data_IF_724119723555
#
_entry.id   IF_724119723555
#
_cell.length_a   1.000
_cell.length_b   1.000
_cell.length_c   1.000
_cell.angle_alpha   90.00
_cell.angle_beta   90.00
_cell.angle_gamma   90.00
#
_symmetry.space_group_name_H-M   'P 1'
#
loop_
_entity.id
_entity.type
_entity.pdbx_description
1 polymer ?
#
# COMPACT_ATOMS: atom_id res chain seq x y z
N UNK A 1 -27.81 -12.68 -22.26
CA UNK A 1 -29.64 -12.29 -21.29
C UNK A 1 -29.02 -11.20 -20.36
N UNK A 2 -29.36 -10.18 -20.19
CA UNK A 2 -29.14 -8.94 -19.09
C UNK A 2 -30.10 -9.35 -17.81
N UNK A 3 -31.22 -10.47 -17.53
CA UNK A 3 -31.04 -10.75 -16.48
C UNK A 3 -29.90 -11.93 -15.79
N UNK A 4 -29.45 -12.44 -15.95
CA UNK A 4 -27.99 -13.09 -16.10
C UNK A 4 -27.03 -12.08 -14.73
N UNK A 5 -27.03 -11.26 -15.47
CA UNK A 5 -25.50 -10.04 -15.61
C UNK A 5 -26.36 -9.50 -14.22
N UNK A 6 -27.64 -8.78 -14.31
CA UNK A 6 -27.74 -8.84 -12.76
C UNK A 6 -27.86 -9.28 -11.51
N UNK A 7 -28.74 -10.83 -11.60
CA UNK A 7 -28.59 -11.67 -10.87
C UNK A 7 -27.06 -11.73 -10.42
N UNK A 8 -25.52 -12.28 -11.11
CA UNK A 8 -24.29 -11.96 -10.69
C UNK A 8 -24.00 -10.83 -9.81
N UNK A 9 -23.94 -9.40 -10.59
CA UNK A 9 -24.17 -8.56 -9.59
C UNK A 9 -24.47 -8.42 -8.29
N UNK A 10 -25.54 -8.66 -8.23
CA UNK A 10 -26.48 -8.95 -6.94
C UNK A 10 -26.00 -10.22 -5.86
N UNK A 11 -25.74 -11.02 -6.10
CA UNK A 11 -24.90 -12.08 -5.84
C UNK A 11 -23.84 -11.98 -5.46
N UNK A 12 -22.74 -11.46 -6.37
CA UNK A 12 -21.28 -11.40 -6.29
C UNK A 12 -20.53 -10.32 -6.30
N UNK A 13 -21.51 -9.32 -6.59
CA UNK A 13 -21.09 -7.81 -6.50
C UNK A 13 -20.32 -7.67 -8.01
N UNK A 14 -20.31 -8.16 -8.72
CA UNK A 14 -19.62 -8.36 -10.17
C UNK A 14 -19.96 -6.99 -11.06
N UNK A 15 -19.70 -6.11 -11.34
CA UNK A 15 -20.30 -5.12 -11.87
C UNK A 15 -20.09 -5.22 -13.84
N UNK A 16 -18.74 -5.39 -13.85
CA UNK A 16 -17.91 -5.94 -14.91
C UNK A 16 -16.83 -6.74 -15.34
N UNK A 17 -17.17 -7.45 -16.33
CA UNK A 17 -15.95 -8.63 -16.90
C UNK A 17 -15.04 -7.94 -18.03
N UNK A 18 -14.06 -7.76 -18.25
CA UNK A 18 -13.26 -7.44 -19.59
C UNK A 18 -12.27 -8.44 -19.79
N UNK A 19 -11.29 -8.09 -20.66
CA UNK A 19 -10.49 -9.15 -21.14
C UNK A 19 -9.23 -9.11 -20.29
N UNK A 20 -9.09 -8.01 -19.45
CA UNK A 20 -7.68 -7.91 -18.71
C UNK A 20 -8.36 -8.24 -17.04
N UNK A 21 -9.58 -7.81 -16.28
CA UNK A 21 -9.64 -7.76 -15.41
C UNK A 21 -11.38 -8.14 -15.01
N UNK A 22 -11.66 -8.16 -13.84
CA UNK A 22 -12.89 -8.62 -13.26
C UNK A 22 -13.64 -7.39 -12.23
N UNK A 23 -14.58 -6.92 -12.35
CA UNK A 23 -14.65 -5.52 -11.43
C UNK A 23 -15.65 -5.67 -10.84
N UNK A 24 -15.24 -5.69 -9.19
CA UNK A 24 -16.07 -5.84 -8.07
C UNK A 24 -16.75 -4.60 -7.25
N UNK A 25 -17.77 -4.18 -6.90
CA UNK A 25 -18.03 -3.50 -6.20
C UNK A 25 -18.27 -3.51 -4.96
N UNK A 26 -17.30 -2.92 -3.95
CA UNK A 26 -17.36 -3.22 -2.57
C UNK A 26 -17.84 -1.83 -1.37
N UNK A 27 -18.56 -1.80 -1.12
CA UNK A 27 -18.81 -0.67 0.30
C UNK A 27 -17.80 -0.97 1.31
N UNK A 28 -16.99 -1.83 1.62
CA UNK A 28 -16.02 -1.58 2.56
C UNK A 28 -14.83 -1.48 1.83
N UNK A 29 -14.26 -0.74 0.75
CA UNK A 29 -13.17 -0.41 0.59
C UNK A 29 -12.66 0.65 1.54
N UNK A 30 -11.10 0.35 1.90
CA UNK A 30 -10.69 0.89 2.50
C UNK A 30 -10.29 2.67 2.35
N UNK A 31 -10.97 3.40 3.08
CA UNK A 31 -11.15 5.01 2.86
C UNK A 31 -9.98 5.48 3.24
N UNK A 32 -8.78 6.39 2.60
CA UNK A 32 -7.75 6.96 2.66
C UNK A 32 -7.70 8.37 2.64
N UNK A 33 -7.86 8.50 4.28
CA UNK A 33 -7.73 10.16 4.31
C UNK A 33 -6.14 10.95 4.84
N UNK A 34 -5.80 12.27 4.15
CA UNK A 34 -5.23 13.19 3.94
C UNK A 34 -5.02 13.90 5.18
N UNK A 35 -4.04 14.86 5.36
CA UNK A 35 -4.01 15.60 6.29
C UNK A 35 -4.55 16.54 6.52
N UNK A 36 -4.82 17.16 7.63
CA UNK A 36 -5.98 18.37 7.06
C UNK A 36 -5.62 19.66 6.47
N UNK A 37 -4.34 19.90 7.07
CA UNK A 37 -3.59 21.30 6.49
C UNK A 37 -2.54 21.34 5.41
N UNK A 38 -2.41 20.28 4.99
CA UNK A 38 -1.19 20.28 3.83
C UNK A 38 -0.73 18.84 3.15
N UNK A 39 -1.18 19.02 1.47
CA UNK A 39 -0.39 17.61 1.20
C UNK A 39 0.79 17.90 0.66
N UNK A 40 1.29 19.11 0.83
CA UNK A 40 2.94 19.09 0.30
C UNK A 40 3.65 19.79 1.52
N UNK A 41 4.66 18.84 1.67
CA UNK A 41 5.92 19.34 2.66
C UNK A 41 7.03 19.41 2.34
N UNK A 42 7.95 19.67 3.36
CA UNK A 42 9.47 20.32 2.59
C UNK A 42 10.35 19.20 3.78
N UNK A 43 11.22 18.68 3.00
CA UNK A 43 12.36 17.57 3.74
C UNK A 43 13.34 18.64 4.28
N UNK A 44 13.41 18.85 5.74
CA UNK A 44 14.58 19.56 5.91
C UNK A 44 15.83 19.34 5.51
N UNK A 45 16.31 18.18 5.67
CA UNK A 45 17.80 17.42 5.58
C UNK A 45 17.19 15.94 5.28
N UNK A 46 17.30 15.55 3.74
CA UNK A 46 17.18 14.09 3.26
C UNK A 46 18.36 13.33 2.56
N UNK A 47 19.28 12.51 3.31
CA UNK A 47 20.10 11.91 2.78
C UNK A 47 20.09 10.66 2.34
N UNK A 48 19.87 10.65 0.31
CA UNK A 48 19.39 9.30 0.05
C UNK A 48 20.28 8.45 0.60
N UNK A 49 20.44 7.12 1.08
CA UNK A 49 20.94 5.86 1.12
C UNK A 49 19.98 4.80 0.85
N UNK A 50 20.84 3.91 0.09
CA UNK A 50 20.68 2.26 0.44
C UNK A 50 19.94 1.94 1.46
N UNK A 51 18.65 1.18 1.20
CA UNK A 51 17.92 0.64 1.80
C UNK A 51 16.90 1.96 2.91
N UNK A 52 17.22 3.07 2.71
CA UNK A 52 16.37 4.30 3.47
C UNK A 52 14.87 3.99 3.38
N UNK A 53 14.38 3.63 4.76
CA UNK A 53 12.41 3.39 5.12
C UNK A 53 11.95 4.56 5.35
N UNK A 54 12.76 5.93 5.95
CA UNK A 54 12.58 6.65 6.90
C UNK A 54 12.96 8.00 6.43
N UNK A 55 12.08 9.01 6.19
CA UNK A 55 12.59 10.16 5.98
C UNK A 55 11.81 11.35 7.04
N UNK A 56 12.50 12.74 7.40
CA UNK A 56 12.25 13.38 8.42
C UNK A 56 11.98 14.64 7.97
N UNK A 57 10.75 14.97 7.94
CA UNK A 57 9.96 16.44 7.04
C UNK A 57 9.60 17.20 8.08
N UNK A 58 9.78 18.75 7.52
CA UNK A 58 9.37 19.75 8.62
C UNK A 58 8.47 20.34 8.07
N UNK A 59 7.98 21.46 9.24
CA UNK A 59 6.87 21.92 8.60
C UNK A 59 5.51 21.04 8.72
N UNK A 60 5.35 19.76 8.89
CA UNK A 60 4.20 19.39 8.84
C UNK A 60 3.31 19.71 10.02
N UNK A 61 2.03 20.44 9.45
CA UNK A 61 1.26 20.52 9.97
C UNK A 61 0.22 20.08 11.21
N UNK A 62 0.08 18.25 10.51
CA UNK A 62 -0.49 17.35 10.94
C UNK A 62 0.30 16.11 10.32
N UNK A 63 0.61 15.04 11.09
CA UNK A 63 0.98 13.94 10.78
C UNK A 63 0.16 13.24 9.67
N UNK A 64 0.61 12.45 8.47
CA UNK A 64 0.30 11.74 7.54
C UNK A 64 -0.06 10.29 8.46
N UNK A 65 -1.63 10.07 7.88
CA UNK A 65 -1.76 8.75 8.01
C UNK A 65 -0.87 7.61 7.57
N UNK A 66 -1.73 6.29 8.00
CA UNK A 66 -0.55 5.18 7.57
C UNK A 66 -1.66 5.17 6.33
N UNK A 67 -1.25 4.47 5.50
CA UNK A 67 -1.60 4.19 4.13
C UNK A 67 -1.63 5.13 3.26
N UNK A 68 -1.31 6.58 3.85
CA UNK A 68 -1.29 7.73 2.25
C UNK A 68 0.22 7.34 1.68
N UNK A 69 -0.46 7.76 0.07
CA UNK A 69 0.68 7.57 -0.49
C UNK A 69 1.39 9.32 -0.53
N UNK A 70 2.56 8.93 -1.36
CA UNK A 70 3.46 10.50 -1.25
C UNK A 70 4.34 10.05 -2.75
N UNK A 71 5.25 11.08 -2.83
CA UNK A 71 6.03 11.16 -3.81
C UNK A 71 7.37 12.15 -3.40
N UNK A 72 8.39 12.16 -3.37
CA UNK A 72 9.79 12.61 -2.96
C UNK A 72 9.92 13.54 -4.20
N UNK A 73 10.18 15.04 -4.22
CA UNK A 73 10.65 15.66 -5.30
C UNK A 73 9.16 16.52 -6.09
N UNK A 74 9.80 16.82 -7.28
CA UNK A 74 8.92 17.08 -8.26
C UNK A 74 9.41 16.72 -10.01
N UNK A 75 8.87 16.44 -10.84
CA UNK A 75 9.09 16.21 -11.96
C UNK A 75 10.22 17.16 -12.55
N UNK A 76 11.41 16.33 -13.06
CA UNK A 76 12.23 17.46 -13.26
C UNK A 76 13.68 17.22 -12.22
N UNK A 77 13.31 17.24 -10.70
CA UNK A 77 13.49 16.64 -9.76
C UNK A 77 13.28 15.83 -8.70
N UNK A 78 13.50 14.91 -8.93
CA UNK A 78 12.82 13.68 -8.05
C UNK A 78 13.53 12.77 -7.71
N UNK A 79 12.65 11.84 -7.41
CA UNK A 79 12.86 10.19 -6.74
C UNK A 79 12.07 9.52 -8.25
N UNK A 80 12.42 9.22 -9.08
CA UNK A 80 11.86 8.10 -10.49
C UNK A 80 12.07 6.76 -10.13
N UNK A 81 10.61 6.24 -10.38
CA UNK A 81 10.86 4.87 -10.41
C UNK A 81 11.56 4.34 -11.53
N UNK A 82 11.68 3.01 -11.40
CA UNK A 82 12.51 2.43 -12.40
C UNK A 82 11.62 1.33 -13.03
N UNK A 83 12.21 0.79 -14.37
CA UNK A 83 11.81 -0.63 -14.46
C UNK A 83 12.39 -1.40 -13.94
N UNK A 84 11.70 -3.20 -13.92
CA UNK A 84 11.80 -4.04 -12.49
C UNK A 84 13.02 -4.81 -12.90
N UNK A 85 13.30 -4.82 -14.66
CA UNK A 85 14.31 -5.86 -15.44
C UNK A 85 15.49 -4.68 -15.28
N UNK A 86 15.21 -3.76 -16.57
CA UNK A 86 16.27 -2.94 -17.58
C UNK A 86 16.16 -1.89 -16.34
N UNK A 87 15.98 -1.67 -15.18
CA UNK A 87 16.37 -0.09 -14.43
C UNK A 87 16.37 0.90 -14.99
N UNK A 88 16.06 0.71 -16.50
CA UNK A 88 15.74 2.00 -16.68
C UNK A 88 15.08 3.29 -16.32
N UNK A 89 15.25 4.22 -15.76
CA UNK A 89 14.40 5.38 -15.23
C UNK A 89 12.68 5.26 -16.10
N UNK A 90 11.51 5.33 -15.57
CA UNK A 90 10.26 6.22 -16.09
C UNK A 90 10.48 7.63 -15.97
N UNK A 91 8.84 7.91 -16.62
CA UNK A 91 9.14 9.59 -16.78
C UNK A 91 8.36 10.14 -15.35
N UNK A 92 7.73 9.21 -14.80
CA UNK A 92 7.11 9.55 -13.39
C UNK A 92 7.61 8.86 -11.75
N UNK A 93 7.50 10.17 -10.90
CA UNK A 93 8.23 9.91 -9.62
C UNK A 93 7.41 7.73 -8.62
N UNK A 94 7.98 7.73 -8.04
CA UNK A 94 8.48 6.77 -7.28
C UNK A 94 7.30 7.23 -6.23
N UNK A 95 6.38 6.11 -6.15
CA UNK A 95 5.26 6.48 -5.05
C UNK A 95 5.40 5.50 -4.26
N UNK A 96 5.76 6.03 -2.81
CA UNK A 96 5.66 5.77 -1.31
C UNK A 96 4.59 6.09 -0.55
N UNK A 97 4.62 4.71 0.45
CA UNK A 97 3.29 4.67 1.12
C UNK A 97 3.79 4.40 2.85
N UNK A 98 2.74 5.27 3.03
CA UNK A 98 3.41 6.09 4.52
C UNK A 98 2.98 4.46 5.23
N UNK A 99 3.74 3.80 6.56
CA UNK A 99 3.82 2.64 6.98
C UNK A 99 3.72 2.77 8.75
N UNK A 100 4.23 4.45 9.08
CA UNK A 100 4.08 4.88 10.14
C UNK A 100 4.25 6.10 10.08
N UNK A 101 4.58 7.12 11.59
CA UNK A 101 4.80 8.08 11.78
C UNK A 101 5.27 8.58 13.27
N UNK A 102 6.17 9.11 13.19
CA UNK A 102 6.90 9.19 14.61
C UNK A 102 7.17 11.10 14.98
N UNK A 103 6.16 11.65 15.82
CA UNK A 103 6.42 12.96 15.97
C UNK A 103 7.70 13.34 16.73
N UNK A 104 8.62 14.05 16.15
CA UNK A 104 9.55 14.45 16.18
C UNK A 104 9.17 16.20 17.74
N UNK A 105 10.18 16.42 18.37
CA UNK A 105 10.04 17.23 19.02
C UNK A 105 9.92 18.94 18.12
N UNK A 106 9.01 19.98 18.39
CA UNK A 106 8.68 21.04 17.39
C UNK A 106 7.63 20.55 16.16
N UNK A 107 8.22 21.29 15.19
CA UNK A 107 7.22 20.95 13.68
C UNK A 107 7.78 19.72 12.58
N UNK A 108 8.82 19.12 13.54
CA UNK A 108 9.18 18.23 12.48
C UNK A 108 8.96 16.42 13.13
N UNK A 109 8.60 15.93 11.89
CA UNK A 109 7.87 14.33 11.38
C UNK A 109 8.91 13.19 11.42
N UNK A 110 9.15 12.17 11.31
CA UNK A 110 9.54 11.20 10.60
C UNK A 110 8.75 10.30 10.26
N UNK A 111 8.58 10.12 9.31
CA UNK A 111 7.72 9.50 7.94
C UNK A 111 8.25 7.94 7.58
N UNK A 112 7.81 7.13 8.26
CA UNK A 112 8.33 5.61 7.98
C UNK A 112 7.42 5.10 6.20
N UNK A 113 8.51 4.61 5.57
CA UNK A 113 7.70 4.72 3.84
C UNK A 113 8.12 2.84 3.32
N UNK A 114 7.43 2.74 2.69
CA UNK A 114 7.43 1.64 2.18
C UNK A 114 7.24 1.84 0.33
N UNK A 115 7.94 1.38 -0.63
CA UNK A 115 8.51 0.35 -0.42
C UNK A 115 10.33 1.51 -0.06
N UNK A 116 11.28 0.82 0.44
CA UNK A 116 12.40 1.16 0.81
C UNK A 116 13.27 1.80 -0.29
N UNK A 117 14.32 2.63 -0.14
CA UNK A 117 14.92 3.17 -1.60
C UNK A 117 15.81 1.76 -1.50
N UNK A 118 15.94 1.71 -2.92
CA UNK A 118 17.46 0.81 -3.42
C UNK A 118 17.94 1.79 -4.47
N UNK A 119 19.19 1.82 -4.40
CA UNK A 119 19.96 2.58 -5.15
C UNK A 119 20.93 1.94 -6.16
N UNK A 120 21.06 0.49 -6.14
CA UNK A 120 22.22 -0.29 -6.92
C UNK A 120 21.32 -1.86 -6.89
N UNK A 121 22.26 -2.22 -7.87
CA UNK A 121 21.79 -4.32 -7.64
C UNK A 121 20.70 -4.01 -8.64
N UNK A 122 20.28 -5.67 -8.01
CA UNK A 122 19.19 -6.14 -8.83
C UNK A 122 17.53 -5.48 -8.58
N UNK A 123 17.84 -5.06 -6.91
CA UNK A 123 17.03 -4.63 -6.49
C UNK A 123 16.83 -2.78 -6.46
N UNK A 124 17.08 -2.68 -7.33
CA UNK A 124 17.35 -1.27 -7.74
C UNK A 124 15.86 -0.52 -7.90
N UNK A 125 15.14 0.45 -7.38
CA UNK A 125 14.02 0.47 -7.73
C UNK A 125 13.66 1.99 -7.82
N UNK A 126 14.82 3.12 -7.27
CA UNK A 126 14.55 4.49 -8.34
C UNK A 126 15.87 4.53 -8.77
N UNK A 127 15.62 5.66 -9.46
CA UNK A 127 16.28 6.71 -10.09
C UNK A 127 16.55 8.07 -9.73
N UNK A 128 17.61 8.99 -10.38
CA UNK A 128 17.37 10.40 -10.34
C UNK A 128 17.28 10.75 -11.69
N UNK A 129 17.29 12.54 -12.10
CA UNK A 129 16.72 13.19 -13.43
C UNK A 129 17.05 12.50 -14.24
N UNK A 130 17.06 11.99 -15.57
CA UNK A 130 17.06 11.60 -16.35
C UNK A 130 17.76 10.72 -16.74
N UNK A 131 17.45 8.92 -15.53
CA UNK A 131 17.99 8.01 -15.23
C UNK A 131 19.40 8.09 -14.80
N UNK A 132 20.14 9.19 -14.47
CA UNK A 132 21.14 8.80 -13.79
C UNK A 132 21.01 8.25 -12.40
N UNK A 133 22.00 7.45 -12.02
CA UNK A 133 22.57 6.87 -11.22
C UNK A 133 21.98 8.11 -9.65
N UNK A 134 20.32 8.02 -9.05
CA UNK A 134 21.09 9.06 -7.87
C UNK A 134 22.08 8.11 -6.37
N UNK A 135 22.85 9.26 -6.58
CA UNK A 135 24.00 8.72 -5.71
C UNK A 135 23.65 9.41 -4.55
N UNK A 136 24.24 8.98 -3.41
CA UNK A 136 23.83 9.41 -1.90
C UNK A 136 24.57 10.85 -2.03
N UNK A 137 23.60 11.89 -2.15
CA UNK A 137 22.91 12.76 -2.25
C UNK A 137 21.84 13.42 -1.22
N UNK A 138 22.42 14.96 -0.53
CA UNK A 138 21.14 15.42 0.13
C UNK A 138 20.51 16.12 -0.60
N UNK A 139 19.18 15.49 -0.48
CA UNK A 139 18.10 16.47 -0.81
C UNK A 139 17.45 17.25 -0.46
N UNK A 140 18.09 18.44 -0.53
CA UNK A 140 18.06 19.76 0.55
C UNK A 140 16.66 20.33 -0.57
N UNK A 141 15.71 20.99 0.16
CA UNK A 141 14.26 21.73 0.07
C UNK A 141 13.78 20.85 -1.26
N UNK A 142 13.74 19.76 -1.10
CA UNK A 142 12.80 18.37 -1.68
C UNK A 142 11.92 18.78 -1.10
N UNK A 143 10.57 18.72 -2.01
CA UNK A 143 9.22 18.70 -1.73
C UNK A 143 8.80 17.37 -1.30
N UNK A 144 7.62 16.81 -0.55
CA UNK A 144 7.21 15.82 -0.54
C UNK A 144 5.37 16.03 -0.29
N UNK A 145 5.28 15.15 -1.34
CA UNK A 145 3.80 15.94 -2.11
C UNK A 145 3.11 14.27 -1.86
N UNK A 146 1.97 14.88 -0.92
CA UNK A 146 1.34 13.29 -0.86
C UNK A 146 -0.02 13.41 -2.18
N UNK A 147 -0.59 12.56 -2.79
CA UNK A 147 -1.44 12.00 -3.46
C UNK A 147 -2.82 13.06 -3.07
N UNK A 148 -3.35 13.82 -3.84
CA UNK A 148 -4.98 14.24 -3.69
C UNK A 148 -4.48 15.81 -3.23
N UNK A 149 -5.94 15.75 -2.34
CA UNK A 149 -5.79 17.24 -1.71
C UNK A 149 -6.16 17.09 -0.01
N UNK A 150 -5.64 18.08 0.54
CA UNK A 150 -5.66 18.09 1.70
C UNK A 150 -7.25 17.59 2.13
N UNK A 151 -7.02 17.24 3.68
CA UNK A 151 -8.67 16.76 3.92
C UNK A 151 -9.59 15.80 3.20
N UNK A 152 -9.10 15.03 1.87
CA UNK A 152 -9.60 14.97 1.16
C UNK A 152 -9.55 13.13 1.61
N UNK A 153 -10.71 12.68 1.45
CA UNK A 153 -10.73 11.02 1.49
C UNK A 153 -11.43 10.33 0.10
N UNK A 154 -10.14 9.22 -0.29
CA UNK A 154 -10.04 8.28 -1.60
C UNK A 154 -10.73 7.38 -0.84
N UNK A 155 -11.08 6.88 -1.75
CA UNK A 155 -11.38 5.19 -1.61
C UNK A 155 -10.15 4.36 -2.07
N UNK A 156 -9.28 3.51 -1.57
CA UNK A 156 -8.61 2.89 -2.14
C UNK A 156 -8.62 1.27 -2.78
N UNK A 157 -9.15 1.24 -4.22
CA UNK A 157 -10.02 -0.30 -5.01
C UNK A 157 -8.34 -0.55 -5.18
N UNK A 158 -8.41 -1.81 -4.54
CA UNK A 158 -7.41 -3.01 -4.77
C UNK A 158 -7.45 -3.81 -5.99
N UNK A 159 -6.11 -3.96 -6.79
CA UNK A 159 -6.60 -4.93 -8.25
C UNK A 159 -5.10 -5.51 -7.86
N UNK A 160 -5.60 -7.13 -7.90
CA UNK A 160 -4.73 -7.68 -7.54
C UNK A 160 -5.15 -9.18 -8.52
N UNK A 161 -4.05 -10.14 -8.79
CA UNK A 161 -4.05 -11.38 -9.88
C UNK A 161 -4.90 -12.20 -8.77
N UNK A 162 -5.57 -13.05 -9.33
CA UNK A 162 -6.50 -14.20 -8.60
C UNK A 162 -5.65 -14.94 -7.48
N UNK A 163 -4.51 -15.13 -7.86
CA UNK A 163 -3.14 -16.38 -7.13
C UNK A 163 -2.17 -15.43 -5.90
N UNK A 164 -2.99 -13.91 -6.21
CA UNK A 164 -2.30 -13.31 -5.16
C UNK A 164 -2.13 -13.61 -3.83
N UNK A 165 -3.44 -13.98 -3.14
CA UNK A 165 -3.79 -14.17 -2.11
C UNK A 165 -3.95 -15.87 -2.11
N UNK A 166 -3.86 -16.18 -1.36
CA UNK A 166 -3.67 -18.32 -0.78
C UNK A 166 -4.40 -18.39 0.44
N UNK A 167 -5.57 -18.64 0.63
CA UNK A 167 -6.40 -19.39 1.29
C UNK A 167 -5.96 -21.08 1.76
N UNK A 168 -5.23 -21.22 2.68
CA UNK A 168 -5.25 -22.50 3.79
C UNK A 168 -5.63 -22.97 4.87
N UNK A 169 -6.71 -23.89 4.50
CA UNK A 169 -7.47 -24.52 6.22
C UNK A 169 -6.67 -25.79 6.30
N UNK A 170 -6.79 -26.01 7.33
CA UNK A 170 -5.74 -27.34 8.41
C UNK A 170 -7.04 -27.94 8.91
N UNK A 171 -7.48 -29.33 8.80
CA UNK A 171 -8.00 -30.08 9.53
C UNK A 171 -7.80 -30.28 11.21
N UNK A 172 -8.79 -29.72 12.12
CA UNK A 172 -8.04 -29.85 13.11
C UNK A 172 -8.42 -31.02 13.68
N UNK A 173 -7.65 -31.68 14.53
CA UNK A 173 -8.15 -33.14 15.59
C UNK A 173 -9.64 -32.89 16.02
N UNK A 174 -9.87 -33.72 16.30
CA UNK A 174 -10.61 -34.07 17.29
C UNK A 174 -10.49 -33.79 18.74
N UNK A 175 -11.19 -33.43 19.54
CA UNK A 175 -11.10 -33.29 21.36
C UNK A 175 -11.38 -34.59 21.62
N UNK A 176 -11.10 -34.62 22.84
CA UNK A 176 -11.13 -35.67 23.09
C UNK A 176 -11.92 -36.03 24.53
N UNK A 177 -12.22 -34.77 25.10
CA UNK A 177 -12.53 -33.96 26.50
C UNK A 177 -14.19 -33.58 25.97
N UNK A 178 -14.50 -33.68 24.42
CA UNK A 178 -15.73 -33.17 23.94
C UNK A 178 -16.78 -33.99 24.31
N UNK A 179 -18.10 -33.85 24.36
CA UNK A 179 -19.30 -34.31 24.70
C UNK A 179 -19.04 -34.84 23.05
N UNK A 180 -19.51 -34.11 22.36
CA UNK A 180 -19.74 -34.13 20.72
C UNK A 180 -18.81 -33.22 19.93
N UNK A 181 -17.95 -34.21 18.82
CA UNK A 181 -17.23 -33.23 18.06
C UNK A 181 -17.65 -34.17 16.94
N UNK A 182 -17.45 -32.83 15.68
CA UNK A 182 -17.88 -32.92 14.23
C UNK A 182 -16.78 -32.32 14.17
N UNK A 183 -15.83 -32.67 12.78
CA UNK A 183 -15.33 -31.87 11.65
C UNK A 183 -15.61 -32.15 10.57
N UNK A 184 -16.28 -31.09 10.06
CA UNK A 184 -16.35 -31.18 8.92
C UNK A 184 -15.77 -30.00 7.44
N UNK A 185 -15.18 -30.30 6.22
CA UNK A 185 -14.46 -29.97 5.09
C UNK A 185 -15.60 -29.48 4.26
N UNK A 186 -15.84 -28.52 3.97
CA UNK A 186 -16.87 -28.36 3.07
C UNK A 186 -15.83 -26.98 2.08
N UNK A 187 -15.74 -26.98 0.85
CA UNK A 187 -15.06 -25.70 -0.15
C UNK A 187 -13.63 -25.57 0.24
N UNK A 188 -12.86 -26.72 0.64
CA UNK A 188 -11.18 -26.05 1.25
C UNK A 188 -11.20 -25.59 2.84
N UNK A 189 -12.37 -25.67 3.38
CA UNK A 189 -12.56 -24.37 4.56
C UNK A 189 -13.26 -25.94 5.39
N UNK A 190 -12.05 -26.20 6.81
CA UNK A 190 -12.46 -27.13 7.95
C UNK A 190 -12.68 -26.46 8.98
N UNK A 191 -13.96 -27.06 8.88
CA UNK A 191 -14.75 -26.58 10.60
C UNK A 191 -14.69 -27.08 11.48
N UNK A 192 -14.45 -27.14 12.78
CA UNK A 192 -14.70 -28.22 14.22
C UNK A 192 -15.86 -27.35 15.20
N UNK A 193 -16.36 -28.03 15.27
CA UNK A 193 -17.75 -27.79 16.01
C UNK A 193 -17.72 -28.97 17.28
N UNK A 194 -17.78 -28.09 18.78
CA UNK A 194 -17.42 -29.46 19.62
C UNK A 194 -18.54 -28.56 20.60
N UNK A 195 -19.07 -29.31 21.72
CA UNK A 195 -19.94 -28.86 22.70
C UNK A 195 -19.12 -29.95 23.86
N UNK A 196 -18.89 -28.92 25.16
CA UNK A 196 -18.25 -29.28 26.49
C UNK A 196 -19.58 -29.34 27.12
N UNK A 197 -18.95 -29.79 28.16
CA UNK A 197 -19.42 -29.79 29.87
C UNK A 197 -18.98 -28.52 30.31
N UNK A 198 -20.24 -28.16 30.79
CA UNK A 198 -19.87 -26.91 31.63
C UNK A 198 -19.40 -27.30 33.15
#
# INVERSE_FOLDING_TARGET
NPSNAISEQYREGLVARTAMADYYENERVYNNVNPTTSVTTWISTFTITDGAASLTVSSLQANPNVGNTFTIGTLGNGVYAVHPETKAAYSHLQQFVVTGTTTTAGTQSTIQFQPPIRLTGARKNVAGVTGADLVVSSLTSAIVRFDGGPASTYPIPLMYHRDAFTFASAQLPLMDDAIKCVVKTYDGISLRVWEGSD
#
